data_IF_950230932908
#
_entry.id   IF_950230932908
#
_cell.length_a   1.000
_cell.length_b   1.000
_cell.length_c   1.000
_cell.angle_alpha   90.00
_cell.angle_beta   90.00
_cell.angle_gamma   90.00
#
_symmetry.space_group_name_H-M   'P 1'
#
loop_
_entity.id
_entity.type
_entity.pdbx_description
1 polymer ?
#
# COMPACT_ATOMS: atom_id res chain seq x y z
N UNK A 1 6.75 -5.82 0.12
CA UNK A 1 8.01 -6.07 -0.12
C UNK A 1 7.43 -7.51 -0.94
N UNK A 2 7.35 -7.91 -2.18
CA UNK A 2 6.77 -9.09 -2.91
C UNK A 2 8.33 -9.63 -3.43
N UNK A 3 9.02 -10.70 -2.87
CA UNK A 3 10.27 -11.19 -3.16
C UNK A 3 10.93 -11.88 -2.61
N UNK A 4 12.31 -12.98 -2.82
CA UNK A 4 12.60 -13.84 -1.69
C UNK A 4 12.85 -13.23 -0.49
N UNK A 5 13.02 -14.06 0.60
CA UNK A 5 13.42 -13.33 1.73
C UNK A 5 14.63 -12.96 2.53
N UNK A 6 15.53 -13.15 1.55
CA UNK A 6 17.22 -13.01 1.68
C UNK A 6 16.99 -11.27 1.28
N UNK A 7 15.96 -10.76 0.37
CA UNK A 7 16.28 -9.48 0.11
C UNK A 7 15.99 -8.51 1.58
N UNK A 8 15.41 -8.82 2.76
CA UNK A 8 14.66 -8.66 3.94
C UNK A 8 15.18 -9.06 5.07
N UNK A 9 16.10 -10.14 4.96
CA UNK A 9 16.83 -11.08 6.05
C UNK A 9 17.54 -10.17 6.67
N UNK A 10 17.21 -9.81 8.22
CA UNK A 10 18.08 -9.19 9.32
C UNK A 10 17.82 -7.82 9.13
N UNK A 11 17.21 -7.64 8.81
CA UNK A 11 16.35 -6.06 8.93
C UNK A 11 15.43 -5.83 9.45
N UNK A 12 15.50 -4.59 10.15
CA UNK A 12 14.48 -4.13 11.14
C UNK A 12 13.22 -3.40 10.24
N UNK A 13 12.41 -3.81 9.97
CA UNK A 13 10.90 -2.92 9.48
C UNK A 13 10.11 -2.29 10.55
N UNK A 14 10.39 -2.06 11.21
CA UNK A 14 9.71 -1.10 12.54
C UNK A 14 8.24 -2.01 12.69
N UNK A 15 7.51 -3.21 11.92
CA UNK A 15 6.66 -4.07 11.59
C UNK A 15 5.86 -2.80 10.72
N UNK A 16 6.38 -2.12 10.12
CA UNK A 16 5.38 -1.29 8.99
C UNK A 16 5.63 -1.94 7.95
N UNK A 17 5.77 -2.99 7.05
CA UNK A 17 5.92 -3.39 5.98
C UNK A 17 5.16 -5.32 5.57
N UNK A 18 4.34 -5.08 4.87
CA UNK A 18 3.84 -6.08 4.58
C UNK A 18 4.97 -7.12 3.38
N UNK A 19 5.42 -8.48 3.91
CA UNK A 19 5.85 -9.08 3.11
C UNK A 19 5.83 -10.43 2.89
N UNK A 20 5.57 -10.39 1.18
CA UNK A 20 5.17 -11.91 0.83
C UNK A 20 6.80 -12.22 0.05
N UNK A 21 6.99 -13.66 0.10
CA UNK A 21 7.90 -14.35 -0.16
C UNK A 21 7.60 -14.77 -1.64
N UNK A 22 8.14 -14.24 -2.27
CA UNK A 22 8.03 -14.91 -3.84
C UNK A 22 9.38 -14.99 -4.64
N UNK A 23 9.43 -16.03 -5.51
CA UNK A 23 10.55 -16.50 -6.66
C UNK A 23 9.90 -16.08 -7.71
N UNK A 24 10.56 -15.24 -8.85
CA UNK A 24 9.58 -14.99 -10.47
C UNK A 24 10.51 -16.30 -11.25
N UNK A 25 11.54 -16.95 -10.70
CA UNK A 25 12.12 -18.02 -11.20
C UNK A 25 11.03 -19.51 -11.27
N UNK A 26 10.00 -19.44 -10.34
CA UNK A 26 9.59 -20.90 -9.80
C UNK A 26 8.35 -20.12 -10.32
N UNK A 27 8.10 -18.81 -11.12
CA UNK A 27 6.70 -18.70 -11.45
C UNK A 27 6.48 -18.24 -12.68
N UNK A 28 7.00 -18.88 -13.71
CA UNK A 28 6.83 -18.62 -14.96
C UNK A 28 5.51 -18.34 -16.04
N UNK A 29 4.58 -18.76 -15.25
CA UNK A 29 3.58 -18.30 -15.98
C UNK A 29 2.63 -16.76 -15.31
N UNK A 30 3.65 -16.34 -14.26
CA UNK A 30 3.46 -15.06 -13.57
C UNK A 30 1.73 -15.00 -12.61
N UNK A 31 1.53 -16.62 -12.67
CA UNK A 31 0.10 -16.97 -11.55
C UNK A 31 0.37 -15.93 -10.62
N UNK A 32 1.15 -16.01 -9.90
CA UNK A 32 1.61 -16.15 -8.57
C UNK A 32 1.56 -14.71 -8.25
N UNK A 33 2.27 -13.94 -8.99
CA UNK A 33 2.64 -12.51 -9.20
C UNK A 33 1.26 -11.87 -9.27
N UNK A 34 0.37 -12.34 -10.38
CA UNK A 34 -0.89 -11.79 -10.40
C UNK A 34 -1.31 -11.49 -9.18
N UNK A 35 -1.79 -13.08 -8.62
CA UNK A 35 -2.22 -12.93 -7.36
C UNK A 35 -1.85 -12.49 -6.23
N UNK A 36 -0.52 -11.73 -6.16
CA UNK A 36 -0.09 -11.43 -5.36
C UNK A 36 -0.31 -9.60 -4.96
N UNK A 37 -0.46 -8.98 -6.80
CA UNK A 37 -0.84 -7.83 -6.99
C UNK A 37 -2.28 -7.49 -7.01
N UNK A 38 -3.09 -8.44 -7.18
CA UNK A 38 -4.68 -8.26 -7.24
C UNK A 38 -5.42 -8.77 -6.12
N UNK A 39 -4.49 -9.20 -5.12
CA UNK A 39 -5.32 -9.72 -3.77
C UNK A 39 -4.25 -9.06 -2.89
N UNK A 40 -3.65 -10.04 -2.10
CA UNK A 40 -2.68 -9.67 -0.96
C UNK A 40 -2.27 -7.80 -1.11
N UNK A 41 -1.70 -7.23 -2.27
CA UNK A 41 -1.59 -5.99 -2.81
C UNK A 41 -2.57 -4.95 -2.34
N UNK A 42 -3.76 -5.64 -3.33
CA UNK A 42 -5.18 -5.02 -2.81
C UNK A 42 -5.51 -4.57 -1.23
N UNK A 43 -5.49 -5.63 -0.39
CA UNK A 43 -5.95 -5.39 1.01
C UNK A 43 -5.09 -4.49 1.78
N UNK A 44 -3.35 -4.33 1.36
CA UNK A 44 -2.57 -3.64 2.02
C UNK A 44 -3.09 -2.34 1.66
N UNK A 45 -3.32 -2.20 0.18
CA UNK A 45 -3.67 -0.51 0.25
C UNK A 45 -5.09 -0.34 0.94
N UNK A 46 -6.51 -0.83 0.66
CA UNK A 46 -7.20 -0.64 1.85
C UNK A 46 -6.89 -0.07 2.57
N UNK A 47 -6.13 -1.45 3.99
CA UNK A 47 -5.28 -0.89 4.87
C UNK A 47 -5.28 0.13 5.40
N UNK A 48 -4.11 0.92 4.10
CA UNK A 48 -3.40 1.79 4.35
C UNK A 48 -3.72 3.20 3.97
N UNK A 49 -5.04 3.15 2.77
CA UNK A 49 -5.94 4.16 2.63
C UNK A 49 -6.76 4.51 4.08
N UNK A 50 -7.62 3.43 4.78
CA UNK A 50 -8.33 3.59 5.76
C UNK A 50 -7.42 4.67 6.79
N UNK A 51 -6.48 4.09 7.29
CA UNK A 51 -5.42 4.65 7.73
C UNK A 51 -5.26 5.90 7.60
N UNK A 52 -4.24 6.17 6.25
CA UNK A 52 -4.35 7.48 5.92
C UNK A 52 -5.38 8.68 5.49
N UNK A 53 -6.41 8.48 5.58
CA UNK A 53 -7.36 9.30 5.14
C UNK A 53 -7.89 9.48 6.55
N UNK A 54 -8.41 8.55 7.66
CA UNK A 54 -8.93 8.71 9.41
C UNK A 54 -7.81 9.36 9.82
N UNK A 55 -6.78 9.76 9.02
CA UNK A 55 -5.21 10.35 9.90
C UNK A 55 -5.46 11.91 9.76
N UNK A 56 -5.10 12.31 8.32
CA UNK A 56 -4.81 12.97 7.53
C UNK A 56 -6.30 14.58 8.08
N UNK A 57 -7.01 13.86 8.06
CA UNK A 57 -8.58 14.84 8.36
C UNK A 57 -9.76 13.86 8.93
N UNK A 58 -9.63 13.37 10.56
CA UNK A 58 -10.71 12.64 10.85
C UNK A 58 -12.11 12.70 10.84
N UNK A 59 -12.06 14.13 11.10
CA UNK A 59 -13.45 14.60 11.05
C UNK A 59 -14.43 14.31 9.95
N UNK A 60 -13.33 14.60 8.57
CA UNK A 60 -14.26 14.11 7.19
C UNK A 60 -14.37 12.76 6.87
N UNK A 61 -13.01 11.86 6.87
CA UNK A 61 -12.83 11.03 6.46
C UNK A 61 -13.00 9.57 7.46
N UNK A 62 -12.37 10.36 8.75
CA UNK A 62 -13.00 9.44 9.89
C UNK A 62 -14.17 9.03 10.73
N UNK A 63 -14.52 8.38 12.15
CA UNK A 63 -15.50 8.45 12.76
C UNK A 63 -15.60 9.20 13.79
N UNK A 64 -14.82 9.98 14.05
CA UNK A 64 -14.68 11.12 15.07
C UNK A 64 -14.57 10.23 16.26
N UNK A 65 -14.23 10.27 17.67
CA UNK A 65 -14.36 9.71 18.91
C UNK A 65 -15.25 9.05 19.31
N UNK A 66 -14.83 7.97 19.39
CA UNK A 66 -15.04 6.35 19.66
C UNK A 66 -16.06 6.77 20.80
N UNK A 67 -16.15 7.68 21.95
CA UNK A 67 -16.62 7.65 22.62
C UNK A 67 -18.60 7.96 22.35
N UNK A 68 -18.61 8.17 21.26
CA UNK A 68 -20.28 8.99 20.58
C UNK A 68 -20.45 8.23 19.87
N UNK A 69 -19.91 7.27 19.56
CA UNK A 69 -20.43 6.13 18.34
C UNK A 69 -21.73 5.33 18.83
N UNK A 70 -22.62 5.29 17.85
CA UNK A 70 -23.54 4.68 17.79
C UNK A 70 -23.25 4.16 16.37
N UNK A 71 -23.46 2.75 16.10
CA UNK A 71 -23.01 1.49 15.08
C UNK A 71 -24.69 1.49 14.69
N UNK A 72 -24.45 2.04 13.09
CA UNK A 72 -25.16 1.85 12.17
C UNK A 72 -25.67 0.78 11.13
N UNK A 73 -26.35 -0.11 11.30
CA UNK A 73 -26.49 -1.11 10.11
C UNK A 73 -25.30 -2.30 10.17
N UNK A 74 -24.21 -2.35 10.70
CA UNK A 74 -22.94 -2.56 10.58
C UNK A 74 -22.21 -2.31 9.28
N UNK A 75 -22.64 -1.46 8.68
CA UNK A 75 -21.36 -0.77 7.97
C UNK A 75 -20.82 0.91 7.85
N UNK A 76 -21.79 1.39 8.92
CA UNK A 76 -21.26 2.79 9.29
C UNK A 76 -21.03 3.40 10.87
N UNK A 77 -20.60 4.29 11.24
CA UNK A 77 -21.20 4.82 12.98
C UNK A 77 -21.95 6.21 12.41
N UNK A 78 -22.60 6.61 13.29
CA UNK A 78 -23.03 7.87 13.24
C UNK A 78 -22.92 8.09 14.94
N UNK A 79 -22.24 10.23 15.09
CA UNK A 79 -21.40 10.62 16.22
C UNK A 79 -22.79 11.27 17.16
N UNK A 80 -23.15 10.94 18.14
CA UNK A 80 -24.58 11.15 18.84
C UNK A 80 -25.36 10.62 18.34
N UNK A 81 -26.96 11.29 18.50
CA UNK A 81 -27.82 10.92 17.90
C UNK A 81 -28.33 11.68 16.86
N UNK A 82 -27.06 12.38 16.51
CA UNK A 82 -27.36 12.86 15.20
C UNK A 82 -26.14 13.39 14.38
N UNK A 83 -25.90 12.87 12.98
CA UNK A 83 -24.76 13.06 12.40
C UNK A 83 -25.13 12.43 11.08
N UNK A 84 -23.95 12.69 9.85
CA UNK A 84 -23.76 12.14 8.70
C UNK A 84 -23.50 10.65 9.07
N UNK A 85 -23.70 9.70 8.56
CA UNK A 85 -22.71 8.26 8.19
C UNK A 85 -21.37 8.66 8.34
N UNK A 86 -20.56 7.95 8.83
CA UNK A 86 -19.17 8.22 8.95
C UNK A 86 -18.67 6.51 8.53
N UNK A 87 -18.01 6.18 8.34
CA UNK A 87 -16.88 4.99 7.83
C UNK A 87 -15.49 4.57 7.98
N UNK A 88 -14.96 5.89 8.57
CA UNK A 88 -13.34 5.48 8.79
C UNK A 88 -12.98 5.20 10.59
N UNK A 89 -11.64 5.46 10.49
CA UNK A 89 -11.34 5.33 11.61
C UNK A 89 -11.92 6.21 13.06
N UNK A 90 -11.70 5.44 14.22
CA UNK A 90 -11.98 6.51 15.27
C UNK A 90 -10.73 7.06 15.73
N UNK A 91 -10.66 8.43 15.94
CA UNK A 91 -9.59 9.35 16.56
C UNK A 91 -8.69 8.26 17.17
N UNK A 92 -9.22 7.47 18.24
CA UNK A 92 -8.25 6.80 19.37
C UNK A 92 -7.95 5.60 18.63
N UNK A 93 -8.01 5.50 17.47
CA UNK A 93 -7.47 4.32 16.40
C UNK A 93 -6.03 5.00 15.94
N UNK A 94 -6.26 6.09 15.22
CA UNK A 94 -5.35 6.72 14.62
C UNK A 94 -4.42 7.59 15.40
N UNK A 95 -4.46 8.17 16.61
CA UNK A 95 -3.44 8.84 17.42
C UNK A 95 -3.98 8.85 18.50
N UNK A 96 -2.65 8.94 19.34
CA UNK A 96 -1.96 9.11 20.08
C UNK A 96 -1.81 10.82 20.95
N UNK A 97 -2.86 11.15 21.49
CA UNK A 97 -3.08 12.67 21.79
C UNK A 97 -3.34 13.83 20.06
N UNK A 98 -2.45 14.27 20.54
CA UNK A 98 -2.32 14.99 19.41
C UNK A 98 -1.28 14.74 17.79
N UNK A 99 -0.98 13.39 18.33
CA UNK A 99 0.43 13.00 17.40
C UNK A 99 -0.26 11.43 16.74
N UNK A 100 -0.12 11.21 15.35
CA UNK A 100 -0.51 9.75 14.83
C UNK A 100 0.16 8.99 15.48
N UNK A 101 -0.19 7.76 15.25
CA UNK A 101 0.59 6.12 15.58
C UNK A 101 1.64 6.33 14.46
N UNK A 102 1.17 6.28 13.31
CA UNK A 102 1.53 6.31 12.05
C UNK A 102 1.78 7.35 11.69
N UNK A 103 2.57 7.46 11.09
CA UNK A 103 2.86 9.16 9.78
C UNK A 103 1.92 8.64 8.42
N UNK A 104 0.77 9.09 8.13
CA UNK A 104 -0.17 8.58 6.83
C UNK A 104 0.70 8.48 5.25
N UNK A 105 1.03 7.90 4.79
CA UNK A 105 1.65 7.77 3.89
C UNK A 105 1.17 6.77 2.84
N UNK A 106 1.59 7.28 1.51
CA UNK A 106 1.16 6.07 0.88
C UNK A 106 1.85 4.89 0.60
N UNK A 107 1.57 4.12 -0.28
CA UNK A 107 2.01 2.57 0.12
C UNK A 107 2.41 2.48 -1.23
N UNK A 108 4.01 2.11 -0.95
CA UNK A 108 4.62 1.75 -1.56
C UNK A 108 4.86 0.62 -2.19
N UNK A 109 4.68 -0.36 -3.09
CA UNK A 109 5.07 -1.76 -3.35
C UNK A 109 6.33 -1.93 -4.37
N UNK A 110 7.29 -2.73 -3.43
CA UNK A 110 8.69 -3.16 -4.20
C UNK A 110 8.37 -4.17 -4.60
N UNK A 111 8.69 -4.80 -6.10
CA UNK A 111 8.35 -6.08 -6.81
C UNK A 111 9.79 -6.26 -6.90
N UNK A 112 10.27 -7.55 -6.62
CA UNK A 112 11.92 -8.65 -7.33
C UNK A 112 10.86 -9.54 -8.67
N UNK A 113 10.97 -8.72 -9.70
CA UNK A 113 10.65 -9.62 -10.89
C UNK A 113 10.98 -8.95 -11.97
N UNK A 114 11.15 -9.28 -13.52
CA UNK A 114 11.50 -8.72 -14.74
C UNK A 114 10.12 -7.78 -15.20
N UNK A 115 10.62 -5.59 -15.35
CA UNK A 115 9.54 -5.01 -15.74
C UNK A 115 8.31 -5.47 -16.43
N UNK A 116 8.86 -6.35 -17.40
CA UNK A 116 7.56 -6.17 -18.58
C UNK A 116 6.63 -7.55 -18.18
N UNK A 117 6.71 -8.44 -17.20
CA UNK A 117 6.22 -9.32 -16.52
C UNK A 117 5.06 -8.38 -15.36
N UNK A 118 5.81 -7.20 -14.80
CA UNK A 118 4.79 -6.51 -13.71
C UNK A 118 4.04 -5.79 -14.82
N UNK A 119 4.52 -4.87 -16.03
CA UNK A 119 4.02 -4.34 -17.39
C UNK A 119 2.50 -5.36 -17.60
N UNK A 120 2.51 -6.26 -18.01
CA UNK A 120 1.97 -7.25 -18.69
C UNK A 120 1.06 -7.31 -17.71
N UNK A 121 0.94 -7.66 -16.47
CA UNK A 121 -0.08 -7.34 -15.15
C UNK A 121 -0.57 -6.46 -15.04
N UNK A 122 -0.13 -5.11 -14.99
CA UNK A 122 -0.95 -3.79 -15.18
C UNK A 122 -1.47 -3.59 -16.15
N UNK A 123 -1.07 -3.86 -17.24
CA UNK A 123 -1.87 -3.92 -18.65
C UNK A 123 -3.34 -4.72 -18.56
N UNK A 124 -3.38 -5.75 -17.77
CA UNK A 124 -4.42 -6.92 -18.36
C UNK A 124 -5.33 -6.49 -17.15
N UNK A 125 -4.97 -5.46 -16.14
CA UNK A 125 -6.15 -5.45 -14.87
C UNK A 125 -5.84 -3.60 -14.72
N UNK A 126 -7.68 -3.58 -14.77
CA UNK A 126 -8.31 -1.98 -15.02
C UNK A 126 -7.18 -1.36 -13.40
N UNK A 127 -7.77 -2.19 -12.44
CA UNK A 127 -7.41 -1.94 -10.89
C UNK A 127 -5.65 -1.76 -10.93
N UNK A 128 -4.96 -2.26 -11.26
CA UNK A 128 -3.65 -1.83 -11.21
C UNK A 128 -3.05 -0.86 -12.03
N UNK A 129 -3.87 -0.18 -13.10
CA UNK A 129 -4.45 0.57 -13.88
C UNK A 129 -4.16 2.29 -12.97
N UNK A 130 -5.10 1.73 -12.44
CA UNK A 130 -5.66 2.40 -11.21
C UNK A 130 -5.50 3.09 -9.85
N UNK A 131 -4.54 1.97 -9.73
CA UNK A 131 -3.76 2.18 -8.59
C UNK A 131 -2.46 3.00 -8.26
N UNK A 132 -1.41 2.61 -9.85
CA UNK A 132 -0.31 2.95 -10.09
C UNK A 132 -0.86 4.58 -11.21
N UNK A 133 -1.22 4.96 -12.34
CA UNK A 133 -1.76 5.29 -13.01
C UNK A 133 -2.09 7.08 -12.41
N UNK A 134 -2.92 6.83 -10.76
CA UNK A 134 -3.28 7.81 -10.31
C UNK A 134 -2.63 7.81 -9.39
N UNK A 135 -1.32 7.14 -8.72
CA UNK A 135 -0.49 7.19 -7.70
C UNK A 135 -1.27 7.27 -6.26
N UNK A 136 -1.88 6.21 -6.09
CA UNK A 136 -3.02 5.83 -4.95
C UNK A 136 -2.02 4.76 -4.82
N UNK A 137 -0.84 3.94 -5.12
CA UNK A 137 -0.04 3.18 -4.56
C UNK A 137 1.28 3.59 -5.63
N UNK A 138 2.35 3.40 -4.96
CA UNK A 138 3.93 3.92 -6.21
C UNK A 138 4.34 2.42 -6.23
N UNK A 139 5.07 2.01 -7.07
CA UNK A 139 5.68 0.85 -7.74
C UNK A 139 7.16 1.28 -7.97
N UNK A 140 7.61 0.00 -7.24
CA UNK A 140 8.72 -0.18 -7.76
C UNK A 140 9.32 -1.37 -8.15
N UNK A 141 10.59 -1.76 -9.09
CA UNK A 141 10.83 -3.04 -9.55
C UNK A 141 11.94 -3.54 -9.20
N UNK A 142 12.57 -4.23 -8.79
CA UNK A 142 14.10 -4.99 -8.36
C UNK A 142 14.05 -5.63 -9.56
N UNK A 143 14.69 -5.20 -10.47
CA UNK A 143 14.95 -5.92 -12.12
C UNK A 143 16.20 -7.26 -11.57
N UNK A 144 15.70 -8.50 -11.65
CA UNK A 144 16.88 -9.56 -11.46
C UNK A 144 18.16 -9.36 -12.09
N UNK A 145 17.84 -9.14 -13.69
CA UNK A 145 19.48 -9.40 -14.37
C UNK A 145 20.09 -7.83 -13.86
N UNK A 146 19.54 -6.93 -13.96
CA UNK A 146 20.48 -5.92 -13.70
C UNK A 146 20.59 -5.90 -11.83
N UNK A 147 19.80 -5.87 -11.25
CA UNK A 147 20.13 -5.51 -9.12
C UNK A 147 19.96 -3.95 -8.90
N UNK A 148 18.65 -3.47 -10.53
CA UNK A 148 18.88 -2.11 -10.36
C UNK A 148 17.51 -1.59 -9.85
N UNK A 149 17.10 -0.61 -9.01
CA UNK A 149 15.27 -0.38 -8.76
C UNK A 149 15.09 0.82 -10.12
N UNK A 150 14.02 0.17 -10.32
CA UNK A 150 13.00 1.13 -11.25
C UNK A 150 11.95 1.56 -10.53
N UNK A 151 11.77 3.23 -10.82
CA UNK A 151 10.28 3.43 -10.45
C UNK A 151 8.98 3.39 -11.62
N UNK A 152 7.83 2.87 -11.37
CA UNK A 152 7.00 3.41 -12.02
C UNK A 152 6.34 4.35 -12.45
N UNK A 153 6.09 5.04 -13.34
CA UNK A 153 5.75 6.42 -13.56
C UNK A 153 4.33 6.63 -13.73
N UNK A 154 3.44 7.47 -13.89
CA UNK A 154 1.70 7.12 -13.92
C UNK A 154 1.87 7.49 -15.58
N UNK A 155 2.82 7.57 -15.97
CA UNK A 155 2.68 7.60 -17.85
C UNK A 155 3.19 6.64 -17.97
N UNK A 156 3.07 5.64 -17.29
CA UNK A 156 3.32 4.09 -18.03
C UNK A 156 4.82 3.77 -17.72
N UNK A 157 5.90 4.70 -17.62
CA UNK A 157 7.19 4.47 -18.05
C UNK A 157 8.26 4.00 -16.58
N UNK A 158 8.76 3.54 -16.79
CA UNK A 158 10.15 3.29 -15.71
C UNK A 158 11.46 4.48 -15.75
N UNK A 159 11.36 4.40 -14.14
CA UNK A 159 12.67 5.37 -14.42
C UNK A 159 13.57 4.53 -13.36
N UNK A 160 15.01 4.23 -14.06
CA UNK A 160 15.94 4.28 -12.74
C UNK A 160 15.82 4.91 -11.16
N UNK A 161 15.82 4.31 -10.01
CA UNK A 161 16.41 5.10 -9.25
C UNK A 161 17.70 5.33 -9.07
N UNK A 162 18.49 6.03 -9.25
CA UNK A 162 20.14 5.99 -8.88
C UNK A 162 20.16 6.23 -7.44
N UNK A 163 20.50 5.14 -7.09
CA UNK A 163 21.46 5.59 -5.71
C UNK A 163 22.33 6.30 -5.89
N UNK A 164 22.31 7.81 -5.44
CA UNK A 164 23.37 8.91 -4.67
C UNK A 164 24.23 8.39 -4.30
N UNK A 165 25.12 8.48 -3.97
CA UNK A 165 26.19 8.25 -3.02
C UNK A 165 25.55 8.69 -1.56
N UNK A 166 25.05 7.98 -1.07
CA UNK A 166 25.05 8.11 0.73
C UNK A 166 23.56 8.10 0.91
N UNK A 167 23.58 6.98 2.12
CA UNK A 167 22.69 6.73 3.02
C UNK A 167 23.04 5.33 3.69
N UNK A 168 23.86 5.31 4.47
CA UNK A 168 24.33 4.30 5.15
C UNK A 168 23.16 4.36 6.58
#
# INVERSE_FOLDING_TARGET
>A
IIGPRDLTKGLDLEGRVFLHSYDYREDPSNRLLEVLLTAPQVVAQWINMEHYFSTVDNDVYGSGSKIYHNVVGRFGIMSGPWSDLRLGLAWQTVMNGDVPYHEPMRLLTIVEAPRERIEMLIARHELLQHFYHNEWVHLVALEPDEGILYRYRPTGEWASIDHGPGSV
#
